data_IF_062639411596
#
_entry.id   IF_062639411596
#
_cell.length_a   1.000
_cell.length_b   1.000
_cell.length_c   1.000
_cell.angle_alpha   90.00
_cell.angle_beta   90.00
_cell.angle_gamma   90.00
#
_symmetry.space_group_name_H-M   'P 1'
#
loop_
_entity.id
_entity.type
_entity.pdbx_description
1 polymer ?
#
# COMPACT_ATOMS: atom_id res chain seq x y z
N UNK A 1 9.67 -3.39 -25.74
CA UNK A 1 8.58 -2.50 -25.22
C UNK A 1 8.84 -2.02 -24.22
N UNK A 2 10.16 -1.20 -24.44
CA UNK A 2 10.42 -0.69 -23.41
C UNK A 2 9.18 0.49 -22.53
N UNK A 3 8.99 0.50 -21.19
CA UNK A 3 7.72 1.12 -20.69
C UNK A 3 8.46 2.66 -20.40
N UNK A 4 7.93 4.03 -21.37
CA UNK A 4 8.59 5.28 -20.90
C UNK A 4 8.44 5.66 -19.22
N UNK A 5 9.03 6.01 -18.54
CA UNK A 5 9.14 6.56 -17.07
C UNK A 5 7.71 7.35 -17.10
N UNK A 6 6.68 7.02 -16.67
CA UNK A 6 5.86 7.81 -16.44
C UNK A 6 6.20 9.12 -15.73
N UNK A 7 6.28 10.30 -16.26
CA UNK A 7 6.39 11.64 -15.23
C UNK A 7 5.20 11.50 -14.48
N UNK A 8 5.76 11.55 -12.98
CA UNK A 8 5.01 11.55 -12.47
C UNK A 8 4.24 13.05 -11.77
N UNK A 9 3.57 12.88 -12.20
CA UNK A 9 2.28 14.13 -12.47
C UNK A 9 3.04 15.09 -11.17
N UNK A 10 3.75 15.93 -11.47
CA UNK A 10 4.14 17.06 -10.18
C UNK A 10 2.61 17.80 -9.99
N UNK A 11 1.84 18.25 -9.25
CA UNK A 11 1.19 19.35 -8.53
C UNK A 11 1.40 20.62 -9.42
N UNK A 12 0.98 21.89 -9.33
CA UNK A 12 1.17 23.33 -10.15
C UNK A 12 2.44 23.06 -9.02
N UNK A 13 3.48 23.05 -9.27
CA UNK A 13 5.07 23.37 -8.36
C UNK A 13 5.94 22.35 -8.83
N UNK A 14 5.70 21.25 -9.89
CA UNK A 14 7.06 20.55 -10.40
C UNK A 14 7.78 19.87 -9.02
N UNK A 15 7.38 19.81 -7.92
CA UNK A 15 8.12 19.73 -6.83
C UNK A 15 8.17 17.98 -6.57
N UNK A 16 8.83 17.32 -6.80
CA UNK A 16 9.24 15.53 -6.68
C UNK A 16 10.36 15.54 -5.38
N UNK A 17 9.41 14.74 -4.37
CA UNK A 17 9.80 14.60 -3.36
C UNK A 17 11.52 13.88 -3.20
N UNK A 18 12.28 14.08 -2.23
CA UNK A 18 13.66 13.16 -2.63
C UNK A 18 13.22 11.17 -2.18
N UNK A 19 11.71 11.21 -1.68
CA UNK A 19 11.45 9.69 -1.29
C UNK A 19 10.78 9.51 -2.38
N UNK A 20 10.21 10.00 -3.32
CA UNK A 20 9.82 10.01 -4.80
C UNK A 20 11.08 9.46 -5.78
N UNK A 21 11.92 10.52 -5.88
CA UNK A 21 12.94 10.16 -6.63
C UNK A 21 13.90 9.13 -6.27
N UNK A 22 14.12 8.76 -4.81
CA UNK A 22 14.48 7.20 -4.20
C UNK A 22 13.79 6.36 -4.88
N UNK A 23 12.39 5.84 -4.68
CA UNK A 23 11.28 5.12 -4.74
C UNK A 23 11.58 4.80 -6.31
N UNK A 24 11.33 5.76 -7.21
CA UNK A 24 11.74 5.83 -8.48
C UNK A 24 13.32 4.57 -9.21
N UNK A 25 13.88 5.44 -8.66
CA UNK A 25 15.38 5.25 -9.00
C UNK A 25 15.78 3.83 -8.06
N UNK A 26 15.34 3.16 -7.22
CA UNK A 26 15.27 1.73 -6.61
C UNK A 26 14.69 0.78 -7.74
N UNK A 27 13.25 1.21 -8.21
CA UNK A 27 12.46 0.66 -9.03
C UNK A 27 13.14 0.34 -10.51
N UNK A 28 14.16 1.25 -10.87
CA UNK A 28 14.07 1.30 -12.28
C UNK A 28 15.42 0.08 -11.70
N UNK A 29 16.20 0.11 -10.71
CA UNK A 29 17.29 -0.97 -10.72
C UNK A 29 16.51 -2.21 -10.56
N UNK A 30 15.81 -2.44 -9.71
CA UNK A 30 14.78 -3.50 -9.04
C UNK A 30 13.49 -4.36 -10.13
N UNK A 31 13.44 -4.32 -10.90
CA UNK A 31 12.35 -4.72 -11.86
C UNK A 31 11.88 -6.37 -11.31
N UNK A 32 12.70 -7.07 -10.42
CA UNK A 32 11.84 -8.20 -9.59
C UNK A 32 10.78 -7.55 -8.69
N UNK A 33 11.38 -6.12 -8.21
CA UNK A 33 10.18 -5.74 -6.81
C UNK A 33 8.72 -5.07 -7.79
N UNK A 34 8.75 -5.37 -8.88
CA UNK A 34 7.02 -5.79 -9.29
C UNK A 34 6.28 -6.60 -9.23
N UNK A 35 7.21 -7.65 -9.80
CA UNK A 35 6.39 -8.96 -9.16
C UNK A 35 6.23 -9.28 -7.85
N UNK A 36 7.30 -8.88 -7.04
CA UNK A 36 6.88 -8.94 -5.41
C UNK A 36 5.34 -8.09 -4.86
N UNK A 37 5.51 -6.63 -5.78
CA UNK A 37 4.60 -5.81 -5.24
C UNK A 37 3.41 -6.48 -5.92
N UNK A 38 2.76 -7.34 -7.20
CA UNK A 38 1.66 -7.92 -7.42
C UNK A 38 1.53 -8.92 -6.35
N UNK A 39 2.37 -9.76 -6.06
CA UNK A 39 2.53 -10.92 -5.21
C UNK A 39 2.23 -10.22 -3.91
N UNK A 40 2.20 -9.58 -3.38
CA UNK A 40 2.03 -9.11 -1.74
C UNK A 40 0.70 -8.45 -1.78
N UNK A 41 0.31 -7.55 -3.26
CA UNK A 41 -1.05 -7.62 -3.22
C UNK A 41 -2.30 -8.67 -3.39
N UNK A 42 -1.80 -9.88 -4.00
CA UNK A 42 -2.29 -11.15 -3.93
C UNK A 42 -2.52 -10.75 -2.13
N UNK A 43 -1.38 -11.39 -1.60
CA UNK A 43 -1.94 -12.03 -0.17
C UNK A 43 -2.61 -11.35 0.95
N UNK A 44 -2.51 -9.85 0.59
CA UNK A 44 -3.34 -8.41 1.67
C UNK A 44 -4.64 -8.06 1.13
N UNK A 45 -4.99 -8.58 0.04
CA UNK A 45 -6.25 -8.20 -0.98
C UNK A 45 -6.81 -9.50 -1.13
N UNK A 46 -6.42 -10.71 -0.99
CA UNK A 46 -6.71 -12.24 -1.56
C UNK A 46 -7.24 -12.81 -0.40
N UNK A 47 -6.66 -11.76 1.04
CA UNK A 47 -6.83 -12.81 1.85
C UNK A 47 -8.36 -13.32 2.44
N UNK A 48 -9.02 -14.42 2.33
CA UNK A 48 -10.24 -14.89 2.80
C UNK A 48 -10.26 -14.88 3.98
N UNK A 49 -11.32 -14.04 4.46
CA UNK A 49 -11.64 -13.48 6.12
C UNK A 49 -12.34 -15.01 6.65
N UNK A 50 -11.53 -15.69 7.61
CA UNK A 50 -12.61 -16.79 8.27
C UNK A 50 -14.00 -16.11 8.80
N UNK A 51 -15.68 -16.22 8.26
CA UNK A 51 -16.32 -15.64 8.63
C UNK A 51 -16.31 -16.03 9.83
N UNK A 52 -16.60 -16.89 10.77
CA UNK A 52 -17.00 -17.42 11.67
C UNK A 52 -15.97 -16.68 12.91
N UNK A 53 -14.74 -16.57 12.29
CA UNK A 53 -13.71 -15.76 13.19
C UNK A 53 -13.88 -14.38 13.65
N UNK A 54 -14.22 -13.58 12.49
CA UNK A 54 -14.80 -12.47 12.36
C UNK A 54 -16.15 -12.17 12.72
N UNK A 55 -17.04 -13.03 13.10
CA UNK A 55 -18.50 -12.75 13.62
C UNK A 55 -18.10 -13.01 15.11
N UNK A 56 -17.12 -14.17 15.70
CA UNK A 56 -16.69 -14.40 16.92
C UNK A 56 -15.66 -12.87 17.28
N UNK A 57 -14.72 -12.37 16.91
CA UNK A 57 -14.55 -11.00 16.97
C UNK A 57 -15.50 -9.62 17.11
N UNK A 58 -16.29 -9.56 16.15
CA UNK A 58 -17.23 -8.99 16.38
C UNK A 58 -18.33 -8.83 17.66
N UNK A 59 -18.22 -10.21 18.36
CA UNK A 59 -19.56 -10.53 19.32
C UNK A 59 -18.52 -10.04 20.58
N UNK A 60 -16.95 -10.46 20.82
CA UNK A 60 -16.37 -9.77 21.61
C UNK A 60 -15.61 -8.60 21.92
N UNK A 61 -16.12 -8.05 21.09
CA UNK A 61 -15.66 -6.49 20.11
C UNK A 61 -15.78 -5.84 21.51
N UNK A 62 -15.05 -4.60 22.71
CA UNK A 62 -15.60 -3.83 23.69
C UNK A 62 -15.84 -2.23 22.95
N UNK A 63 -16.81 -1.59 23.32
CA UNK A 63 -16.62 -0.34 22.29
C UNK A 63 -15.93 0.92 23.54
N UNK A 64 -15.01 0.96 22.21
CA UNK A 64 -13.86 2.47 22.54
C UNK A 64 -14.35 3.36 22.34
N UNK A 65 -13.99 4.55 22.54
CA UNK A 65 -13.58 5.65 21.95
C UNK A 65 -13.01 6.11 20.94
N UNK A 66 -13.85 6.49 19.60
CA UNK A 66 -13.07 6.95 18.67
C UNK A 66 -11.94 7.50 18.94
N UNK A 67 -11.50 8.55 19.76
CA UNK A 67 -10.46 9.68 19.97
C UNK A 67 -10.97 9.37 21.39
N UNK A 68 -9.17 8.94 22.68
CA UNK A 68 -8.99 9.67 24.07
C UNK A 68 -8.19 10.29 23.53
N UNK A 69 -8.89 11.60 24.25
CA UNK A 69 -8.81 12.99 25.42
C UNK A 69 -8.11 12.48 26.45
N UNK A 70 -6.87 12.58 27.19
CA UNK A 70 -6.56 12.94 28.82
C UNK A 70 -6.79 14.51 28.80
#
# INVERSE_FOLDING_TARGET
MSAKPEQSRSGPGGYVSEFDQFIHDYMAQHPEVEQSQAEGWYIWWDHMVDLNDLETRHDNDVPVKPYHYD
#
